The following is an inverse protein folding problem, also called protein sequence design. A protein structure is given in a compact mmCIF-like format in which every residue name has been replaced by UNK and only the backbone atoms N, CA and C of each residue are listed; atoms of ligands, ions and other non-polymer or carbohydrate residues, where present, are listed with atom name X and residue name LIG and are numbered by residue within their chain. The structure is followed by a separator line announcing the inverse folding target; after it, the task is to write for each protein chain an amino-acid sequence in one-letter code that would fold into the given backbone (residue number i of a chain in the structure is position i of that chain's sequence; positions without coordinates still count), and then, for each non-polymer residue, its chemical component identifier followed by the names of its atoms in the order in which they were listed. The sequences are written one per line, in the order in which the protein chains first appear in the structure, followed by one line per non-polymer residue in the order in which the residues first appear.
data_IF_905544900310
#
_entry.id   IF_905544900310
#
_cell.length_a   1.000
_cell.length_b   1.000
_cell.length_c   1.000
_cell.angle_alpha   90.00
_cell.angle_beta   90.00
_cell.angle_gamma   90.00
#
_symmetry.space_group_name_H-M   'P 1'
#
loop_
_entity.id
_entity.type
_entity.pdbx_description
1 polymer ?
#
# COMPACT_ATOMS: atom_id res chain seq x y z
N UNK A 1 17.98 -9.65 -1.75
CA UNK A 1 18.78 -8.47 -0.69
C UNK A 1 19.20 -9.72 0.43
N UNK A 2 18.48 -10.93 0.73
CA UNK A 2 19.40 -12.18 1.92
C UNK A 2 20.10 -12.72 1.10
N UNK A 3 20.20 -12.93 -0.38
CA UNK A 3 20.97 -13.64 -1.17
C UNK A 3 22.28 -13.02 -1.48
N UNK A 4 22.50 -11.63 -1.52
CA UNK A 4 23.52 -10.49 -1.86
C UNK A 4 24.55 -10.42 -0.45
N UNK A 5 23.63 -10.46 0.79
CA UNK A 5 23.91 -9.49 2.23
C UNK A 5 24.25 -10.72 3.08
N UNK A 6 23.83 -12.13 2.41
CA UNK A 6 23.84 -13.02 3.58
C UNK A 6 23.04 -13.10 5.11
N UNK A 7 22.42 -12.09 4.91
CA UNK A 7 21.95 -11.69 6.54
C UNK A 7 20.19 -11.99 6.43
N UNK A 8 19.04 -12.46 7.42
CA UNK A 8 18.07 -12.24 7.30
C UNK A 8 17.59 -10.82 6.86
N UNK A 9 16.20 -10.81 6.73
CA UNK A 9 15.70 -9.12 6.16
C UNK A 9 14.48 -9.73 6.93
N UNK A 10 14.37 -8.68 7.82
CA UNK A 10 13.20 -9.34 8.86
C UNK A 10 11.87 -7.96 8.29
N UNK A 11 10.98 -8.20 7.79
CA UNK A 11 9.95 -7.15 7.98
C UNK A 11 9.03 -7.32 9.07
N UNK A 12 8.57 -6.09 9.55
CA UNK A 12 7.71 -5.89 10.54
C UNK A 12 6.84 -4.69 10.38
N UNK A 13 5.77 -4.72 10.27
CA UNK A 13 4.71 -3.84 10.16
C UNK A 13 4.22 -3.24 11.83
N UNK A 14 3.85 -2.16 11.46
CA UNK A 14 3.16 -0.99 12.84
C UNK A 14 3.65 0.36 12.20
N UNK A 15 2.41 0.91 12.66
CA UNK A 15 2.29 2.49 12.39
C UNK A 15 2.64 3.47 13.96
N UNK A 16 2.25 4.73 13.71
CA UNK A 16 2.42 5.93 14.51
C UNK A 16 1.50 5.96 15.52
N UNK A 17 0.34 5.16 15.28
CA UNK A 17 -0.48 5.05 16.13
C UNK A 17 -0.25 4.18 17.46
N UNK A 18 0.46 2.92 16.63
CA UNK A 18 0.55 1.68 17.74
C UNK A 18 2.39 2.02 18.52
N UNK A 19 2.91 2.54 18.05
CA UNK A 19 4.46 3.06 18.66
C UNK A 19 5.66 2.58 18.29
N UNK A 20 4.86 0.80 18.28
CA UNK A 20 6.17 -0.04 18.27
C UNK A 20 5.34 -1.65 17.39
N UNK A 21 6.25 -2.57 17.11
CA UNK A 21 6.16 -3.29 15.90
C UNK A 21 4.31 -4.15 16.47
N UNK A 22 3.21 -4.00 15.52
CA UNK A 22 2.50 -4.91 15.80
C UNK A 22 2.39 -6.55 15.34
N UNK A 23 3.38 -6.81 14.29
CA UNK A 23 3.46 -7.58 13.74
C UNK A 23 5.25 -8.03 13.37
N UNK A 24 6.18 -8.45 13.51
CA UNK A 24 6.98 -9.43 13.62
C UNK A 24 7.68 -10.36 14.00
N UNK A 25 8.75 -10.76 13.04
CA UNK A 25 9.64 -11.63 13.63
C UNK A 25 10.41 -11.48 14.69
N UNK A 26 10.12 -12.34 15.61
CA UNK A 26 10.66 -12.23 17.26
C UNK A 26 12.05 -12.81 17.35
N UNK A 27 13.04 -12.37 16.55
CA UNK A 27 14.50 -12.75 16.79
C UNK A 27 14.92 -13.03 17.57
N UNK A 28 14.68 -12.27 19.07
CA UNK A 28 15.52 -12.50 20.43
C UNK A 28 15.06 -13.24 21.00
N UNK A 29 13.56 -14.27 20.85
CA UNK A 29 13.40 -14.90 21.15
C UNK A 29 13.25 -15.86 20.41
N UNK A 30 12.58 -16.33 19.33
CA UNK A 30 12.50 -17.51 18.01
C UNK A 30 12.81 -16.85 16.80
N UNK A 31 13.06 -17.26 15.70
CA UNK A 31 13.54 -16.23 14.52
C UNK A 31 12.92 -17.96 14.16
N UNK A 32 11.72 -17.22 13.50
CA UNK A 32 10.48 -18.04 12.43
C UNK A 32 10.95 -18.17 11.17
N UNK A 33 10.67 -18.69 10.31
CA UNK A 33 10.87 -19.11 9.31
C UNK A 33 10.39 -17.78 8.16
N UNK A 34 11.01 -17.01 7.81
CA UNK A 34 10.54 -15.92 6.60
C UNK A 34 9.89 -16.39 5.67
N UNK A 35 8.78 -15.59 5.24
CA UNK A 35 8.11 -15.89 3.98
C UNK A 35 8.19 -14.47 2.89
N UNK A 36 8.37 -14.20 2.20
CA UNK A 36 8.60 -12.95 1.58
C UNK A 36 7.43 -12.44 1.22
N UNK A 37 7.32 -10.98 1.50
CA UNK A 37 6.15 -9.95 1.67
C UNK A 37 5.58 -10.30 3.29
N UNK A 38 5.53 -11.04 3.88
CA UNK A 38 4.85 -10.97 5.01
C UNK A 38 5.70 -10.40 6.15
N UNK A 39 4.76 -9.98 7.09
CA UNK A 39 5.46 -9.23 8.56
C UNK A 39 5.51 -10.24 9.86
N UNK A 40 5.62 -11.41 9.01
CA UNK A 40 5.74 -12.63 10.14
C UNK A 40 4.44 -12.68 10.96
N UNK A 41 4.53 -12.68 12.51
CA UNK A 41 3.12 -13.04 13.49
C UNK A 41 3.18 -12.09 14.05
N UNK A 42 1.98 -11.70 14.06
CA UNK A 42 1.21 -10.87 15.49
C UNK A 42 2.24 -10.82 16.81
N UNK A 43 2.95 -9.78 17.62
CA UNK A 43 3.93 -9.72 18.48
C UNK A 43 2.80 -9.94 19.79
N UNK A 44 3.03 -9.95 20.69
CA UNK A 44 2.74 -10.56 22.21
C UNK A 44 1.63 -8.98 22.55
N UNK A 45 0.85 -9.40 22.76
CA UNK A 45 -0.80 -8.13 23.52
C UNK A 45 -1.34 -7.48 22.17
N UNK A 46 -0.75 -8.12 20.35
CA UNK A 46 -1.95 -7.27 19.75
C UNK A 46 -2.45 -8.45 19.44
N UNK A 47 -4.23 -8.73 19.48
CA UNK A 47 -4.75 -9.66 18.98
C UNK A 47 -5.09 -9.22 17.29
N UNK A 48 -4.53 -9.37 16.44
CA UNK A 48 -5.07 -9.32 15.06
C UNK A 48 -5.79 -10.04 14.32
N UNK A 49 -6.50 -9.68 13.62
CA UNK A 49 -7.87 -10.30 13.00
C UNK A 49 -8.46 -9.87 11.90
N UNK A 50 -8.38 -10.26 10.54
CA UNK A 50 -8.58 -10.01 9.44
C UNK A 50 -9.85 -10.07 9.70
N UNK A 51 -11.14 -8.77 8.89
CA UNK A 51 -12.65 -8.55 9.05
C UNK A 51 -13.22 -8.55 7.55
N UNK A 52 -14.14 -9.23 7.42
CA UNK A 52 -14.78 -8.69 6.03
C UNK A 52 -15.51 -7.16 5.85
N UNK A 53 -16.35 -6.96 5.00
CA UNK A 53 -17.35 -5.88 5.36
C UNK A 53 -18.07 -5.88 5.79
N UNK A 54 -18.94 -7.14 6.42
CA UNK A 54 -19.52 -6.96 7.42
C UNK A 54 -18.88 -7.19 8.79
N UNK A 55 -17.79 -7.28 9.61
CA UNK A 55 -16.85 -7.09 10.55
C UNK A 55 -16.81 -8.57 10.94
N UNK A 56 -16.85 -9.49 9.96
CA UNK A 56 -16.57 -11.44 10.55
C UNK A 56 -15.69 -11.51 10.27
N UNK A 57 -14.78 -12.19 10.63
CA UNK A 57 -13.66 -13.16 10.97
C UNK A 57 -13.36 -13.57 8.92
N UNK A 58 -12.50 -13.28 8.21
CA UNK A 58 -11.96 -13.96 7.39
C UNK A 58 -11.34 -15.24 7.49
N UNK A 59 -11.33 -16.17 6.39
CA UNK A 59 -10.76 -17.14 6.77
C UNK A 59 -9.44 -17.46 6.56
N UNK A 60 -8.43 -18.27 6.46
CA UNK A 60 -7.09 -18.17 6.00
C UNK A 60 -6.71 -17.66 4.63
N UNK A 61 -6.03 -17.09 4.24
CA UNK A 61 -5.76 -16.15 2.79
C UNK A 61 -6.88 -15.34 2.14
N UNK A 62 -7.48 -15.42 2.76
CA UNK A 62 -9.07 -14.13 2.22
C UNK A 62 -8.37 -12.98 2.96
N UNK A 63 -8.30 -11.95 2.00
CA UNK A 63 -8.09 -10.60 1.90
C UNK A 63 -9.24 -9.72 2.74
N UNK A 64 -9.06 -8.91 3.53
CA UNK A 64 -9.84 -8.02 4.17
C UNK A 64 -9.32 -6.91 4.87
N UNK A 65 -10.02 -6.28 6.50
CA UNK A 65 -9.71 -5.15 7.07
C UNK A 65 -8.50 -5.97 7.91
N UNK A 66 -7.13 -5.13 8.04
CA UNK A 66 -6.70 -5.88 9.34
C UNK A 66 -6.55 -4.72 10.49
N UNK A 67 -7.35 -5.78 11.35
CA UNK A 67 -7.79 -5.26 12.43
C UNK A 67 -7.12 -5.67 13.48
N UNK A 68 -7.14 -5.04 14.83
CA UNK A 68 -6.87 -5.68 16.32
C UNK A 68 -7.66 -5.14 17.22
N UNK A 69 -8.05 -6.50 17.85
CA UNK A 69 -9.43 -6.61 18.66
C UNK A 69 -8.69 -5.60 20.37
N UNK A 70 -9.48 -4.49 20.74
CA UNK A 70 -9.68 -4.16 21.65
C UNK A 70 -9.78 -4.81 22.89
N UNK A 71 -8.61 -4.69 24.00
CA UNK A 71 -8.08 -3.52 24.05
C UNK A 71 -7.08 -3.26 23.55
N UNK A 72 -6.23 -2.60 22.91
CA UNK A 72 -5.20 -2.52 22.62
C UNK A 72 -4.17 -2.55 23.81
N UNK A 73 -2.64 -2.69 23.17
CA UNK A 73 -1.43 -3.21 24.21
C UNK A 73 -1.19 -2.02 24.92
N UNK A 74 0.02 -1.41 25.58
CA UNK A 74 0.57 -0.60 26.37
C UNK A 74 1.46 0.20 25.01
N UNK A 75 1.56 1.27 25.06
CA UNK A 75 2.06 2.25 24.04
C UNK A 75 1.58 3.09 22.44
N UNK A 76 0.40 1.83 22.47
CA UNK A 76 -0.69 2.29 21.77
C UNK A 76 -1.32 3.98 22.11
N UNK A 77 -1.38 4.46 20.83
CA UNK A 77 -2.35 5.83 21.45
C UNK A 77 -3.41 6.03 21.97
N UNK A 78 -3.72 6.96 23.03
CA UNK A 78 -5.31 6.98 23.64
C UNK A 78 -5.97 7.92 23.23
N UNK A 79 -5.38 8.87 22.26
CA UNK A 79 -6.74 9.85 21.33
C UNK A 79 -5.54 10.64 20.72
N UNK A 80 -6.74 11.30 19.57
CA UNK A 80 -6.24 12.33 18.78
C UNK A 80 -5.68 14.13 19.83
N UNK A 81 -5.09 14.74 19.33
CA UNK A 81 -4.54 15.62 20.36
C UNK A 81 -5.42 16.63 20.21
N UNK A 82 -6.45 17.15 20.79
CA UNK A 82 -7.61 18.25 20.73
C UNK A 82 -8.72 17.43 19.69
N UNK A 83 -8.88 16.09 19.59
CA UNK A 83 -9.95 15.46 18.60
C UNK A 83 -10.15 14.45 19.01
N UNK A 84 -11.00 13.69 19.98
CA UNK A 84 -11.32 12.76 20.39
C UNK A 84 -12.05 11.90 19.11
N UNK A 85 -12.94 12.95 19.11
CA UNK A 85 -13.99 12.30 17.87
C UNK A 85 -13.20 11.95 16.47
N UNK A 86 -12.64 12.39 16.23
CA UNK A 86 -11.19 11.91 15.13
C UNK A 86 -10.47 10.60 15.06
N UNK A 87 -10.45 10.44 16.45
CA UNK A 87 -9.70 9.17 17.58
C UNK A 87 -11.05 8.25 17.07
N UNK A 88 -12.34 8.20 17.88
CA UNK A 88 -13.32 7.18 17.61
C UNK A 88 -14.14 7.05 16.05
N UNK A 89 -14.14 7.63 15.55
CA UNK A 89 -14.64 8.03 14.22
C UNK A 89 -13.88 7.03 12.97
N UNK A 90 -12.32 7.83 13.10
CA UNK A 90 -10.66 7.17 12.42
C UNK A 90 -10.55 5.63 12.83
N UNK A 91 -10.67 4.94 13.83
CA UNK A 91 -9.99 3.77 14.18
C UNK A 91 -10.44 3.27 14.91
N UNK A 92 -11.71 3.20 15.47
CA UNK A 92 -12.64 2.57 16.53
C UNK A 92 -14.44 1.88 15.76
N UNK A 93 -14.92 3.04 15.06
CA UNK A 93 -16.53 3.22 14.76
C UNK A 93 -16.50 1.98 13.63
N UNK A 94 -15.88 1.82 12.59
CA UNK A 94 -15.89 1.07 11.91
C UNK A 94 -16.11 -0.39 12.58
N UNK A 95 -15.75 -1.02 13.48
CA UNK A 95 -15.78 -2.32 13.68
C UNK A 95 -15.68 -2.32 15.29
N UNK A 96 -16.91 -2.47 15.55
CA UNK A 96 -17.07 -2.60 17.19
C UNK A 96 -16.40 -3.31 18.04
N UNK A 97 -15.93 -2.85 18.86
CA UNK A 97 -14.42 -4.21 19.67
C UNK A 97 -13.33 -3.76 19.13
N UNK A 98 -13.39 -2.87 17.46
CA UNK A 98 -11.56 -3.77 16.89
C UNK A 98 -10.96 -2.16 17.35
N UNK A 99 -9.73 -1.92 16.91
CA UNK A 99 -9.15 -0.70 15.90
C UNK A 99 -8.76 -1.26 14.77
N UNK A 100 -9.14 -0.14 14.11
CA UNK A 100 -8.87 -0.80 12.53
C UNK A 100 -7.81 0.21 12.05
N UNK A 101 -6.52 -0.57 11.45
CA UNK A 101 -5.53 -0.06 11.29
C UNK A 101 -5.50 0.99 9.69
N UNK A 102 -6.31 0.86 9.29
CA UNK A 102 -6.69 1.28 7.77
C UNK A 102 -5.38 0.88 6.52
N UNK A 103 -4.72 -0.45 7.05
CA UNK A 103 -4.19 -1.61 5.99
C UNK A 103 -5.43 -2.24 5.89
N UNK A 104 -5.18 -2.81 4.78
CA UNK A 104 -5.38 -4.12 3.98
C UNK A 104 -4.84 -5.62 3.90
N UNK A 105 -5.40 -6.98 4.24
CA UNK A 105 -4.03 -7.97 4.36
C UNK A 105 -5.05 -9.04 4.78
N UNK A 106 -4.34 -10.18 4.79
CA UNK A 106 -4.69 -11.58 5.23
C UNK A 106 -3.82 -12.04 5.99
N UNK A 107 -4.29 -13.30 6.57
CA UNK A 107 -3.56 -14.53 7.32
C UNK A 107 -2.97 -15.14 6.73
N UNK A 108 -2.11 -16.41 6.56
CA UNK A 108 -2.29 -17.27 5.73
C UNK A 108 -2.49 -18.20 6.99
N UNK A 109 -2.56 -19.76 6.77
CA UNK A 109 -2.51 -20.95 7.28
C UNK A 109 -1.63 -21.14 8.49
N UNK A 110 -0.44 -20.56 8.21
CA UNK A 110 0.49 -20.70 9.56
C UNK A 110 0.52 -19.31 10.46
N UNK A 111 -0.56 -18.60 9.99
CA UNK A 111 -0.59 -17.30 11.02
C UNK A 111 0.08 -16.20 10.38
N UNK A 112 0.71 -16.29 9.45
CA UNK A 112 1.59 -15.15 9.17
C UNK A 112 0.70 -13.99 8.09
N UNK A 113 0.72 -12.65 8.80
CA UNK A 113 0.56 -11.34 8.31
C UNK A 113 1.15 -11.20 6.63
N UNK A 114 0.36 -11.09 5.84
CA UNK A 114 0.57 -10.11 4.72
C UNK A 114 -0.48 -8.30 4.92
N UNK A 115 0.84 -7.56 4.57
CA UNK A 115 -0.10 -6.40 4.48
C UNK A 115 0.14 -5.94 2.75
N UNK A 116 -1.37 -6.01 2.06
CA UNK A 116 -2.06 -5.67 0.73
C UNK A 116 -1.11 -3.94 0.54
N UNK A 117 -1.67 -3.43 1.36
CA UNK A 117 -1.20 -2.12 1.25
C UNK A 117 -2.71 -1.26 2.30
N UNK A 118 -2.63 0.10 1.95
CA UNK A 118 -3.71 0.54 2.41
C UNK A 118 -5.23 0.56 2.14
N UNK A 119 -6.27 0.56 2.73
CA UNK A 119 -7.70 0.58 2.51
C UNK A 119 -8.14 1.48 1.79
N UNK A 120 -7.81 2.51 1.69
CA UNK A 120 -7.99 3.89 1.19
C UNK A 120 -7.07 3.80 -0.62
N UNK A 121 -6.26 3.41 -0.64
CA UNK A 121 -5.64 2.63 -2.16
C UNK A 121 -6.45 1.56 -2.48
N UNK A 122 -7.17 0.73 -2.07
CA UNK A 122 -8.68 0.19 -2.75
C UNK A 122 -9.08 0.71 -3.81
N UNK A 123 -8.91 0.33 -5.12
CA UNK A 123 -10.12 1.17 -5.99
C UNK A 123 -11.06 0.39 -6.65
N UNK A 124 -12.18 1.09 -6.66
CA UNK A 124 -13.12 0.50 -7.59
C UNK A 124 -13.35 0.31 -9.07
N UNK A 125 -13.25 -0.41 -9.80
CA UNK A 125 -12.86 -0.49 -11.15
C UNK A 125 -14.21 -1.43 -11.68
N UNK A 126 -15.19 -0.87 -12.43
CA UNK A 126 -16.25 -1.61 -13.49
C UNK A 126 -16.96 -2.47 -11.63
N UNK A 127 -16.93 -2.20 -10.95
CA UNK A 127 -17.72 -2.98 -9.42
C UNK A 127 -16.68 -3.63 -8.39
N UNK A 128 -15.43 -4.01 -9.26
CA UNK A 128 -14.41 -4.60 -8.73
C UNK A 128 -13.12 -3.86 -8.34
N UNK A 129 -13.17 -4.53 -6.39
CA UNK A 129 -12.34 -4.11 -5.91
C UNK A 129 -11.34 -4.24 -5.99
N UNK A 130 -10.23 -3.41 -6.10
CA UNK A 130 -8.49 -3.80 -6.79
C UNK A 130 -7.66 -3.39 -5.95
N UNK A 131 -6.53 -4.18 -5.23
CA UNK A 131 -5.54 -3.74 -4.39
C UNK A 131 -4.49 -2.91 -5.35
N UNK A 132 -4.14 -1.94 -5.22
CA UNK A 132 -3.00 -1.01 -6.31
C UNK A 132 -1.85 -1.60 -5.85
N UNK A 133 -1.68 -2.22 -4.62
CA UNK A 133 -0.35 -2.93 -4.16
C UNK A 133 -0.29 -4.21 -4.81
N UNK A 134 -1.15 -4.45 -5.09
CA UNK A 134 -1.19 -5.89 -6.24
C UNK A 134 -0.25 -5.45 -7.75
N UNK A 135 -0.61 -4.63 -8.10
CA UNK A 135 -0.95 -3.90 -9.26
C UNK A 135 1.07 -3.59 -9.41
N UNK A 136 1.30 -2.64 -7.92
CA UNK A 136 2.25 -2.42 -7.64
C UNK A 136 3.60 -3.62 -7.38
N UNK A 137 3.63 -4.40 -6.72
CA UNK A 137 3.79 -5.75 -6.77
C UNK A 137 4.63 -6.49 -8.51
N UNK A 138 3.40 -6.56 -8.91
CA UNK A 138 3.34 -6.71 -10.56
C UNK A 138 4.65 -5.63 -11.52
N UNK A 139 4.37 -4.44 -11.21
CA UNK A 139 5.09 -3.69 -12.28
C UNK A 139 6.26 -3.53 -11.68
N UNK A 140 6.34 -3.31 -10.08
CA UNK A 140 7.76 -3.47 -9.38
C UNK A 140 8.89 -4.61 -9.61
N UNK A 141 8.09 -5.70 -9.85
CA UNK A 141 8.96 -7.13 -10.33
C UNK A 141 8.97 -6.98 -11.87
N UNK A 142 9.46 -5.90 -12.60
CA UNK A 142 9.55 -5.66 -13.97
C UNK A 142 11.52 -5.27 -14.07
N UNK A 143 12.11 -6.14 -14.76
CA UNK A 143 13.99 -5.45 -14.62
C UNK A 143 13.93 -4.38 -14.64
N UNK A 144 13.50 -3.48 -15.79
CA UNK A 144 13.68 -2.14 -16.27
C UNK A 144 13.21 -0.94 -14.71
N UNK A 145 12.31 -1.88 -13.86
CA UNK A 145 11.75 -0.87 -12.96
C UNK A 145 12.14 -0.33 -11.80
N UNK A 146 13.24 0.81 -11.25
CA UNK A 146 13.47 1.17 -9.99
C UNK A 146 12.78 1.06 -8.78
N UNK A 147 11.45 2.02 -9.58
CA UNK A 147 9.91 2.17 -8.41
C UNK A 147 9.08 2.95 -8.96
N UNK A 148 8.07 2.53 -8.19
CA UNK A 148 7.03 2.54 -8.96
C UNK A 148 5.60 2.92 -7.99
N UNK A 149 4.19 3.50 -8.65
CA UNK A 149 2.98 3.66 -7.98
C UNK A 149 1.98 3.60 -8.79
N UNK A 150 0.87 2.96 -8.57
CA UNK A 150 -0.47 2.53 -8.89
C UNK A 150 -1.77 3.94 -8.14
N UNK A 151 -2.15 4.37 -8.57
CA UNK A 151 -3.07 4.85 -8.46
C UNK A 151 -4.43 4.54 -9.18
N UNK A 152 -5.63 5.01 -8.28
CA UNK A 152 -7.07 5.23 -9.01
C UNK A 152 -7.52 6.42 -9.31
N UNK A 153 -7.39 6.62 -10.49
CA UNK A 153 -7.61 8.07 -10.84
C UNK A 153 -9.56 7.48 -11.49
N UNK A 154 -10.27 9.12 -11.84
CA UNK A 154 -11.43 8.71 -12.01
C UNK A 154 -11.57 8.54 -13.35
N UNK A 155 -12.65 7.74 -13.56
CA UNK A 155 -13.54 6.92 -15.27
C UNK A 155 -14.73 7.64 -15.14
N UNK A 156 -15.02 8.24 -16.59
CA UNK A 156 -17.18 8.31 -15.96
C UNK A 156 -17.69 7.08 -16.77
N UNK A 157 -16.51 6.33 -17.19
CA UNK A 157 -17.34 4.55 -17.45
C UNK A 157 -16.92 3.43 -16.19
N UNK A 158 -15.63 3.42 -15.72
CA UNK A 158 -15.37 2.49 -14.73
C UNK A 158 -15.93 3.14 -13.59
N UNK A 159 -16.33 3.90 -13.12
CA UNK A 159 -15.52 4.60 -11.71
C UNK A 159 -14.34 5.13 -11.72
N UNK A 160 -13.76 4.10 -11.79
CA UNK A 160 -12.24 4.51 -11.60
C UNK A 160 -11.27 3.44 -12.12
N UNK A 161 -10.10 4.18 -12.75
CA UNK A 161 -9.59 3.11 -13.32
C UNK A 161 -7.57 3.10 -12.54
N UNK A 162 -6.82 2.05 -13.07
CA UNK A 162 -5.47 2.61 -12.33
C UNK A 162 -4.55 3.05 -13.45
N UNK A 163 -3.74 4.17 -12.57
CA UNK A 163 -2.56 4.22 -13.55
C UNK A 163 -1.37 4.08 -13.06
N UNK A 164 -0.46 3.79 -13.81
CA UNK A 164 0.93 3.21 -12.94
C UNK A 164 2.02 4.61 -13.46
N UNK A 165 2.52 5.22 -12.39
CA UNK A 165 4.01 6.13 -12.20
C UNK A 165 4.93 5.03 -12.37
N UNK A 166 6.10 5.20 -13.11
CA UNK A 166 7.33 4.43 -13.16
C UNK A 166 8.37 5.27 -13.13
N UNK A 167 9.44 4.46 -12.45
CA UNK A 167 10.57 5.18 -12.51
C UNK A 167 11.84 4.55 -13.27
N UNK A 168 12.59 4.54 -13.99
CA UNK A 168 13.62 3.45 -14.81
C UNK A 168 14.80 3.32 -13.73
N UNK A 169 15.26 1.99 -13.65
CA UNK A 169 16.69 2.25 -13.06
C UNK A 169 17.39 2.53 -14.25
N UNK A 170 19.05 3.42 -13.12
CA UNK A 170 19.61 4.11 -14.08
C UNK A 170 20.61 2.83 -15.43
N UNK A 171 20.81 3.53 -16.23
CA UNK A 171 21.52 3.00 -17.53
C UNK A 171 20.34 2.01 -18.38
N UNK A 172 18.68 1.93 -17.95
CA UNK A 172 18.09 1.61 -18.93
C UNK A 172 17.88 2.55 -20.51
N UNK A 173 17.96 2.24 -21.79
CA UNK A 173 17.83 3.13 -22.14
C UNK A 173 16.40 2.24 -23.46
N UNK A 174 15.52 2.24 -22.81
CA UNK A 174 13.91 1.59 -23.84
C UNK A 174 13.13 2.59 -23.71
N UNK A 175 12.45 2.87 -24.79
CA UNK A 175 11.23 3.48 -25.33
C UNK A 175 10.40 3.62 -24.16
N UNK A 176 9.97 4.78 -23.72
CA UNK A 176 8.82 4.59 -22.68
C UNK A 176 7.27 4.10 -22.83
N UNK A 177 7.20 4.33 -24.40
CA UNK A 177 6.04 3.93 -24.94
C UNK A 177 6.06 1.99 -24.64
N UNK A 178 7.40 1.85 -25.12
CA UNK A 178 7.85 0.26 -25.14
C UNK A 178 7.65 -0.36 -23.77
N UNK A 179 7.92 0.86 -22.72
CA UNK A 179 7.96 0.07 -21.21
C UNK A 179 6.43 0.00 -20.68
N UNK A 180 5.62 0.94 -21.66
CA UNK A 180 4.29 1.04 -21.09
C UNK A 180 3.48 0.31 -21.52
N UNK A 181 3.78 -0.20 -23.03
CA UNK A 181 3.11 -1.24 -22.93
C UNK A 181 3.22 -3.14 -22.62
N UNK A 182 4.54 -2.92 -21.79
CA UNK A 182 5.25 -4.34 -21.40
C UNK A 182 4.41 -4.50 -19.83
N UNK A 183 4.28 -3.64 -19.22
CA UNK A 183 3.93 -3.07 -17.73
C UNK A 183 2.53 -3.51 -18.10
N UNK A 184 1.65 -2.96 -18.81
CA UNK A 184 0.26 -3.64 -19.29
C UNK A 184 -0.16 -4.74 -19.64
N UNK A 185 1.14 -5.53 -20.63
CA UNK A 185 0.94 -6.60 -20.16
C UNK A 185 0.85 -7.54 -19.53
N UNK A 186 1.88 -7.58 -18.82
CA UNK A 186 2.30 -8.48 -17.38
C UNK A 186 1.62 -7.97 -16.36
N UNK A 187 0.55 -6.98 -16.04
CA UNK A 187 -0.69 -6.91 -15.06
C UNK A 187 -1.47 -7.77 -15.73
N UNK A 188 -1.92 -7.44 -16.94
CA UNK A 188 -2.92 -8.21 -17.33
C UNK A 188 -2.74 -9.98 -17.35
N UNK A 189 -1.50 -10.40 -17.72
CA UNK A 189 -1.43 -11.78 -17.64
C UNK A 189 -1.50 -12.29 -16.04
N UNK A 190 -1.03 -11.29 -15.23
CA UNK A 190 -0.38 -11.85 -13.80
C UNK A 190 -1.81 -11.32 -13.18
N UNK A 191 -3.01 -10.45 -13.10
CA UNK A 191 -3.84 -10.17 -11.74
C UNK A 191 -5.10 -10.03 -13.17
N UNK A 192 -4.84 -10.39 -14.46
CA UNK A 192 -5.90 -10.74 -15.59
C UNK A 192 -6.13 -9.34 -15.93
N UNK A 193 -7.12 -9.29 -16.75
CA UNK A 193 -7.88 -8.00 -17.82
C UNK A 193 -9.18 -7.24 -16.82
N UNK A 194 -9.29 -8.02 -15.20
CA UNK A 194 -10.60 -7.12 -15.07
C UNK A 194 -9.94 -5.65 -13.93
N UNK A 195 -8.33 -6.00 -13.64
CA UNK A 195 -7.79 -5.12 -13.57
C UNK A 195 -7.99 -3.30 -14.39
N UNK A 196 -7.97 -3.77 -15.80
CA UNK A 196 -8.21 -2.41 -16.32
C UNK A 196 -6.96 -1.86 -16.24
N UNK A 197 -5.69 -2.40 -16.01
CA UNK A 197 -4.43 -1.21 -16.33
C UNK A 197 -4.18 -1.69 -17.75
N UNK A 198 -4.39 0.18 -17.71
CA UNK A 198 -4.14 0.00 -19.69
C UNK A 198 -3.25 1.90 -19.50
N UNK A 199 -2.94 1.98 -18.39
CA UNK A 199 -1.48 3.36 -18.80
C UNK A 199 -0.75 3.03 -17.38
N UNK A 200 0.61 3.31 -18.09
CA UNK A 200 1.79 3.37 -17.08
C UNK A 200 2.70 4.21 -17.79
N UNK A 201 3.03 5.01 -17.12
CA UNK A 201 3.90 6.38 -17.62
C UNK A 201 5.21 6.49 -16.93
N UNK A 202 6.36 6.99 -17.82
CA UNK A 202 7.57 6.48 -17.48
C UNK A 202 7.89 8.28 -16.39
N UNK A 203 8.24 8.43 -15.14
CA UNK A 203 8.33 9.62 -14.31
C UNK A 203 9.74 9.49 -14.63
N UNK A 204 10.62 10.48 -13.54
CA UNK A 204 11.73 10.94 -13.16
C UNK A 204 12.01 10.80 -11.88
N UNK A 205 10.89 10.93 -11.32
CA UNK A 205 10.81 10.14 -9.63
C UNK A 205 9.44 10.33 -9.50
N UNK A 206 9.13 10.03 -8.23
CA UNK A 206 7.73 9.56 -7.33
C UNK A 206 7.86 10.84 -6.35
N UNK A 207 6.86 11.99 -6.25
CA UNK A 207 6.69 12.60 -5.41
C UNK A 207 6.68 11.78 -3.44
N UNK A 208 7.51 11.88 -2.84
CA UNK A 208 7.63 11.33 -1.28
C UNK A 208 7.90 12.02 -0.29
N UNK A 209 7.31 11.85 1.11
CA UNK A 209 7.70 12.57 2.23
C UNK A 209 9.11 12.23 2.53
N UNK A 210 9.96 13.18 3.66
CA UNK A 210 10.86 12.74 3.68
C UNK A 210 11.15 11.09 4.85
N UNK A 211 10.56 10.78 5.17
CA UNK A 211 10.24 8.86 5.56
C UNK A 211 10.06 8.49 4.45
N UNK A 212 9.94 8.56 2.96
CA UNK A 212 10.09 7.84 2.12
C UNK A 212 8.62 7.41 1.62
N UNK A 213 7.34 7.83 2.27
CA UNK A 213 6.44 7.54 1.64
C UNK A 213 5.98 8.11 0.44
N UNK A 214 5.56 7.46 -0.48
CA UNK A 214 4.49 7.88 -2.06
C UNK A 214 3.59 8.94 -1.38
N UNK A 215 3.24 10.09 -2.01
CA UNK A 215 2.41 10.78 -2.07
C UNK A 215 1.36 10.43 -2.85
N UNK A 216 0.74 9.17 -2.81
CA UNK A 216 -0.13 8.34 -3.66
C UNK A 216 -1.22 9.52 -3.88
N UNK A 217 -1.99 10.15 -2.61
CA UNK A 217 -3.02 10.83 -2.45
C UNK A 217 -2.98 12.29 -3.30
N UNK A 218 -2.09 12.60 -3.29
CA UNK A 218 -1.53 14.01 -3.96
C UNK A 218 -1.53 13.61 -5.55
N UNK A 219 -0.81 12.78 -5.87
CA UNK A 219 -0.82 12.39 -7.27
C UNK A 219 -1.95 11.64 -7.86
N UNK A 220 -2.77 11.78 -7.32
CA UNK A 220 -4.22 11.34 -7.97
C UNK A 220 -4.96 12.39 -8.08
N UNK A 221 -5.12 13.48 -6.58
CA UNK A 221 -5.50 14.81 -7.28
C UNK A 221 -5.12 15.07 -8.38
N UNK A 222 -3.78 15.43 -8.53
CA UNK A 222 -3.19 16.12 -10.26
C UNK A 222 -4.18 15.15 -11.22
N UNK A 223 -3.83 13.59 -10.91
CA UNK A 223 -4.12 13.41 -12.08
C UNK A 223 -5.98 13.81 -12.96
N UNK A 224 -6.52 13.62 -11.38
CA UNK A 224 -7.90 14.41 -12.06
C UNK A 224 -8.19 15.72 -11.95
N UNK A 225 -7.39 16.18 -11.92
CA UNK A 225 -7.52 17.73 -11.68
C UNK A 225 -7.86 18.62 -10.86
N UNK A 226 -8.49 17.96 -9.83
CA UNK A 226 -8.09 18.46 -8.32
C UNK A 226 -7.23 19.81 -7.92
N UNK A 227 -7.96 20.60 -6.81
CA UNK A 227 -6.89 20.83 -6.02
C UNK A 227 -6.14 20.23 -4.97
N UNK A 228 -5.11 20.68 -4.55
CA UNK A 228 -4.03 19.71 -3.73
C UNK A 228 -3.14 20.86 -2.83
N UNK A 229 -2.93 20.04 -1.78
CA UNK A 229 -2.07 21.21 -0.90
C UNK A 229 -1.02 20.53 -0.86
N UNK A 230 0.12 21.29 -0.94
CA UNK A 230 1.63 20.55 -1.05
C UNK A 230 1.67 19.94 0.47
N UNK A 231 2.36 18.84 0.79
CA UNK A 231 2.46 18.40 2.18
C UNK A 231 3.57 19.56 2.60
N UNK A 232 3.71 19.43 3.76
CA UNK A 232 5.22 20.27 4.85
C UNK A 232 5.81 19.11 4.61
N UNK A 233 5.35 17.72 4.54
CA UNK A 233 6.92 17.49 5.22
C UNK A 233 7.21 16.21 3.77
N UNK A 234 6.83 16.73 2.33
CA UNK A 234 6.91 16.25 1.29
C UNK A 234 8.89 16.63 1.20
N UNK A 235 9.47 15.85 0.30
CA UNK A 235 11.23 15.67 -0.04
C UNK A 235 11.23 17.11 -0.68
N UNK A 236 11.04 16.83 -2.04
CA UNK A 236 11.01 18.38 -2.94
C UNK A 236 9.75 18.34 -3.87
N UNK A 237 9.66 19.38 -3.26
CA UNK A 237 8.13 19.88 -3.66
C UNK A 237 8.48 20.57 -5.46
N UNK A 238 9.40 19.94 -6.22
CA UNK A 238 9.48 20.23 -7.61
C UNK A 238 9.04 18.97 -8.33
N UNK A 239 8.88 17.61 -7.60
CA UNK A 239 8.69 16.74 -8.17
C UNK A 239 7.16 16.47 -8.36
N UNK A 240 6.07 17.43 -7.97
CA UNK A 240 4.37 17.44 -8.38
C UNK A 240 4.63 17.82 -9.51
N UNK A 241 5.60 19.21 -9.80
CA UNK A 241 5.84 19.98 -11.26
C UNK A 241 5.82 18.66 -12.34
N UNK A 242 6.68 18.20 -12.00
CA UNK A 242 7.08 17.07 -13.06
C UNK A 242 5.88 15.85 -13.34
N UNK A 243 5.40 15.30 -12.39
CA UNK A 243 4.13 14.63 -12.60
C UNK A 243 3.47 15.42 -12.92
N UNK A 244 2.83 16.32 -13.04
CA UNK A 244 1.90 17.65 -13.62
C UNK A 244 1.96 17.83 -15.39
N UNK A 245 3.49 17.59 -15.60
CA UNK A 245 3.99 17.76 -16.89
C UNK A 245 3.23 16.70 -17.66
N UNK A 246 4.30 15.52 -17.38
CA UNK A 246 3.96 13.88 -17.73
C UNK A 246 2.40 13.83 -17.76
N UNK A 247 1.49 14.23 -16.47
CA UNK A 247 0.18 13.57 -16.92
C UNK A 247 -0.44 15.15 -17.53
N UNK A 248 -0.49 15.86 -17.87
CA UNK A 248 -0.70 17.02 -18.95
C UNK A 248 -0.59 16.68 -20.66
N UNK A 249 0.70 16.09 -20.77
CA UNK A 249 1.39 16.05 -22.48
C UNK A 249 0.70 14.17 -22.57
#
# INVERSE_FOLDING_TARGET
MTEVSGKPVIDHWWQTETGWAIAANPTGIETLPVKPGSATVPVPGYQVEILDEAGEACAPNQQGYVTVKRPMPPGCLPTVWRNHDRFQSGYLSQFEGYYLSGDGGYIDEDGYLFIMGRIDDVINVAGHRLSTGEMEEVVGGHPAIAECAVVGIHDDLKGQKPLGLVVLKDGISVEDATIGKELIGKVRDEIGAVACFDQALVVDRLPKTRSGKILRRVIRQIADGEQYVVPSTIDDPSSLQEIERVLKG
#
